data_IF_248946167377
#
_entry.id   IF_248946167377
#
_cell.length_a   1.000
_cell.length_b   1.000
_cell.length_c   1.000
_cell.angle_alpha   90.00
_cell.angle_beta   90.00
_cell.angle_gamma   90.00
#
_symmetry.space_group_name_H-M   'P 1'
#
loop_
_entity.id
_entity.type
_entity.pdbx_description
1 polymer ?
#
# COMPACT_ATOMS: atom_id res chain seq x y z
N UNK A 1 11.15 -14.17 -12.19
CA UNK A 1 12.14 -15.25 -11.91
C UNK A 1 10.94 -15.77 -10.58
N UNK A 2 11.25 -17.12 -10.86
CA UNK A 2 10.47 -17.88 -10.00
C UNK A 2 11.72 -19.40 -9.58
N UNK A 3 11.51 -19.61 -8.73
CA UNK A 3 12.55 -20.47 -7.86
C UNK A 3 11.42 -21.71 -6.97
N UNK A 4 11.62 -22.87 -7.91
CA UNK A 4 10.49 -24.07 -6.84
C UNK A 4 9.08 -23.85 -6.86
N UNK A 5 8.78 -23.15 -8.09
CA UNK A 5 7.01 -22.54 -8.04
C UNK A 5 7.01 -21.68 -7.56
N UNK A 6 7.77 -21.18 -6.91
CA UNK A 6 7.30 -19.42 -6.35
C UNK A 6 8.11 -18.75 -7.03
N UNK A 7 6.89 -17.37 -6.83
CA UNK A 7 7.27 -16.20 -7.84
C UNK A 7 7.99 -14.84 -6.80
N UNK A 8 9.03 -14.92 -6.41
CA UNK A 8 9.57 -13.36 -5.88
C UNK A 8 8.45 -12.12 -6.48
N UNK A 9 8.04 -11.50 -5.16
CA UNK A 9 7.31 -10.27 -5.02
C UNK A 9 8.62 -8.96 -4.63
N UNK A 10 8.41 -8.17 -4.96
CA UNK A 10 9.42 -7.04 -4.66
C UNK A 10 8.67 -6.45 -3.47
N UNK A 11 8.73 -6.59 -2.55
CA UNK A 11 7.76 -5.37 -1.53
C UNK A 11 8.29 -3.80 -1.40
N UNK A 12 8.98 -3.20 -2.93
CA UNK A 12 8.90 -1.95 -2.34
C UNK A 12 7.96 -1.39 -3.82
N UNK A 13 7.27 -2.71 -4.76
CA UNK A 13 6.34 -2.38 -5.45
C UNK A 13 5.16 -2.57 -4.96
N UNK A 14 4.00 -2.15 -5.91
CA UNK A 14 2.25 -2.14 -5.51
C UNK A 14 2.36 -3.83 -5.82
N UNK A 15 1.26 -3.88 -4.92
CA UNK A 15 0.56 -5.67 -5.27
C UNK A 15 1.02 -6.57 -4.53
N UNK A 16 1.72 -5.97 -3.65
CA UNK A 16 2.53 -7.16 -2.17
C UNK A 16 1.32 -7.90 -1.80
N UNK A 17 0.77 -9.21 -1.44
CA UNK A 17 -0.02 -10.10 -1.77
C UNK A 17 0.80 -10.69 -0.06
N UNK A 18 0.12 -10.25 1.21
CA UNK A 18 -0.16 -10.79 2.44
C UNK A 18 -0.91 -11.50 2.53
N UNK A 19 -1.15 -12.43 3.18
CA UNK A 19 -2.32 -13.07 3.99
C UNK A 19 -3.56 -12.06 4.25
N UNK A 20 -4.87 -12.45 4.07
CA UNK A 20 -5.97 -11.47 4.34
C UNK A 20 -5.92 -11.40 5.52
N UNK A 21 -5.67 -10.16 6.19
CA UNK A 21 -6.93 -9.97 7.46
C UNK A 21 -8.26 -9.49 7.24
N UNK A 22 -8.96 -10.34 7.57
CA UNK A 22 -10.29 -9.86 7.28
C UNK A 22 -10.91 -8.57 7.59
N UNK A 23 -10.18 -7.50 9.13
CA UNK A 23 -10.34 -6.55 9.42
C UNK A 23 -9.82 -5.24 8.40
N UNK A 24 -9.56 -5.53 7.52
CA UNK A 24 -8.57 -4.94 6.71
C UNK A 24 -9.10 -4.08 5.85
N UNK A 25 -10.55 -4.96 5.15
CA UNK A 25 -11.79 -4.28 4.32
C UNK A 25 -12.11 -2.49 5.33
N UNK A 26 -12.92 -3.20 6.24
CA UNK A 26 -13.42 -1.96 7.61
C UNK A 26 -12.42 -0.70 7.67
N UNK A 27 -11.06 -1.29 8.18
CA UNK A 27 -10.23 0.02 8.23
C UNK A 27 -10.01 0.62 6.71
N UNK A 28 -9.60 0.06 5.62
CA UNK A 28 -9.63 1.15 4.51
C UNK A 28 -10.81 1.59 4.68
N UNK A 29 -12.39 1.53 4.61
CA UNK A 29 -13.04 2.48 4.47
C UNK A 29 -13.43 3.40 5.87
N UNK A 30 -12.79 2.72 6.78
CA UNK A 30 -12.82 4.42 7.85
C UNK A 30 -11.73 5.28 7.31
N UNK A 31 -10.91 4.92 6.64
CA UNK A 31 -9.67 5.85 6.47
C UNK A 31 -9.80 6.72 4.94
N UNK A 32 -11.02 6.41 3.91
CA UNK A 32 -11.51 6.83 2.66
C UNK A 32 -10.71 8.44 2.79
N UNK A 33 -11.26 9.10 3.56
CA UNK A 33 -11.27 10.91 4.30
C UNK A 33 -10.28 11.04 4.32
N UNK A 34 -9.35 10.51 4.82
CA UNK A 34 -8.04 10.56 5.47
C UNK A 34 -6.94 10.48 4.34
N UNK A 35 -7.01 9.49 3.47
CA UNK A 35 -6.69 9.12 1.80
C UNK A 35 -6.62 9.71 0.89
N UNK A 36 -7.61 10.61 0.70
CA UNK A 36 -8.22 11.39 -0.12
C UNK A 36 -7.49 12.65 0.38
N UNK A 37 -7.76 13.25 1.29
CA UNK A 37 -7.25 14.60 2.14
C UNK A 37 -6.02 14.42 1.95
N UNK A 38 -4.98 13.17 2.31
CA UNK A 38 -3.75 13.04 1.73
C UNK A 38 -3.00 12.63 0.35
N UNK A 39 -3.63 12.82 -0.36
CA UNK A 39 -3.83 12.81 -1.95
C UNK A 39 -3.97 14.35 -2.51
N UNK A 40 -4.75 15.19 -2.17
CA UNK A 40 -4.95 16.35 -2.08
C UNK A 40 -3.84 17.26 -1.59
N UNK A 41 -2.93 17.10 -0.53
CA UNK A 41 -2.14 17.65 -0.21
C UNK A 41 -0.99 17.48 -1.00
N UNK A 42 -0.73 15.82 -1.30
CA UNK A 42 0.56 15.99 -2.35
C UNK A 42 0.58 15.84 -3.66
N UNK A 43 -0.42 17.14 -4.29
CA UNK A 43 -0.82 17.02 -5.84
C UNK A 43 0.48 17.39 -6.58
N UNK A 44 1.38 18.45 -5.70
CA UNK A 44 2.52 18.73 -5.98
C UNK A 44 3.66 18.07 -5.81
N UNK A 45 3.74 16.55 -5.09
CA UNK A 45 5.10 15.76 -4.97
C UNK A 45 4.82 14.74 -6.17
N UNK A 46 4.28 14.64 -7.21
CA UNK A 46 4.15 13.72 -8.14
C UNK A 46 3.49 12.55 -7.41
N UNK A 47 2.64 12.13 -6.43
CA UNK A 47 2.10 11.13 -5.72
C UNK A 47 0.90 10.58 -6.62
N UNK A 48 0.74 9.31 -7.36
CA UNK A 48 -0.29 8.75 -7.68
C UNK A 48 -1.16 8.29 -7.04
N UNK A 49 -1.08 7.92 -5.73
CA UNK A 49 -2.10 7.39 -4.93
C UNK A 49 -2.04 7.37 -3.31
N UNK A 50 -2.90 7.59 -2.58
CA UNK A 50 -2.13 7.23 -1.23
C UNK A 50 -3.72 6.33 -0.79
N UNK A 51 -3.21 5.28 -0.27
CA UNK A 51 -3.67 4.43 0.54
C UNK A 51 -3.15 3.70 1.81
N UNK A 52 -4.07 2.87 2.30
CA UNK A 52 -4.32 1.92 3.59
C UNK A 52 -3.05 0.62 3.36
N UNK A 53 -1.94 0.92 3.10
CA UNK A 53 -0.84 -0.27 3.21
C UNK A 53 -1.32 -1.53 3.93
N UNK A 54 -0.94 -2.96 3.90
CA UNK A 54 -0.28 -3.67 5.12
C UNK A 54 0.77 -4.18 5.49
N UNK A 55 1.69 -3.60 4.48
CA UNK A 55 3.37 -4.24 5.12
C UNK A 55 4.40 -3.67 6.01
N UNK A 56 3.44 -2.37 7.20
CA UNK A 56 3.83 -1.68 7.91
C UNK A 56 3.35 -1.82 9.51
N UNK A 57 4.44 -1.90 10.56
CA UNK A 57 4.30 -2.50 11.85
C UNK A 57 4.64 -1.02 12.20
N UNK A 58 5.79 -0.43 12.26
CA UNK A 58 6.10 0.27 13.44
C UNK A 58 6.50 1.62 12.68
N UNK A 59 7.06 1.75 11.60
CA UNK A 59 6.51 3.03 10.30
C UNK A 59 5.08 3.80 9.98
N UNK A 60 5.09 4.92 9.99
CA UNK A 60 4.21 5.89 9.99
C UNK A 60 3.50 5.87 8.72
N UNK A 61 4.72 5.38 7.10
CA UNK A 61 4.11 5.37 6.03
C UNK A 61 5.81 5.35 4.93
N UNK A 62 5.13 4.65 3.82
CA UNK A 62 6.44 4.45 2.72
C UNK A 62 5.59 4.88 1.54
N UNK A 63 6.72 5.07 0.74
CA UNK A 63 6.59 5.64 -0.75
C UNK A 63 6.81 3.87 -1.69
N UNK A 64 5.93 3.52 -2.35
CA UNK A 64 6.13 2.29 -2.99
C UNK A 64 6.00 2.48 -4.73
N UNK A 65 6.84 2.04 -5.44
CA UNK A 65 7.06 2.03 -7.16
C UNK A 65 5.85 1.29 -6.96
N UNK A 66 5.54 1.53 -9.25
CA UNK A 66 4.31 0.62 -9.60
C UNK A 66 5.14 -0.77 -9.96
N UNK A 67 4.82 -1.21 -10.34
CA UNK A 67 4.67 -3.03 -10.96
C UNK A 67 5.93 -2.68 -12.16
#
# INVERSE_FOLDING_TARGET
MENEDKKFQNEFKEGLKLEKDSKHREIKDSFKDLTKWGKDVLVGENVDSVKIGNRLDNSPCVVVTSK
#
